data_IF_182531246301
#
_entry.id   IF_182531246301
#
_cell.length_a   1.000
_cell.length_b   1.000
_cell.length_c   1.000
_cell.angle_alpha   90.00
_cell.angle_beta   90.00
_cell.angle_gamma   90.00
#
_symmetry.space_group_name_H-M   'P 1'
#
loop_
_entity.id
_entity.type
_entity.pdbx_description
1 polymer ?
#
# COMPACT_ATOMS: atom_id res chain seq x y z
N UNK A 1 -20.02 -13.23 -18.33
CA UNK A 1 -18.62 -12.46 -17.28
C UNK A 1 -18.36 -12.87 -16.69
N UNK A 2 -17.29 -13.31 -15.91
CA UNK A 2 -16.59 -13.40 -14.72
C UNK A 2 -16.14 -12.17 -14.36
N UNK A 3 -16.94 -11.63 -13.03
CA UNK A 3 -16.88 -10.70 -12.13
C UNK A 3 -15.08 -10.05 -12.08
N UNK A 4 -14.71 -9.55 -12.96
CA UNK A 4 -13.39 -9.22 -12.51
C UNK A 4 -13.62 -8.24 -11.11
N UNK A 5 -12.98 -8.19 -10.42
CA UNK A 5 -13.00 -7.60 -8.77
C UNK A 5 -11.27 -7.32 -8.94
N UNK A 6 -11.84 -5.98 -8.39
CA UNK A 6 -10.29 -4.53 -8.04
C UNK A 6 -10.38 -5.66 -6.38
N UNK A 7 -9.17 -5.39 -5.93
CA UNK A 7 -8.94 -5.35 -4.82
C UNK A 7 -7.35 -4.17 -4.54
N UNK A 8 -7.97 -3.52 -3.82
CA UNK A 8 -6.71 -2.17 -3.36
C UNK A 8 -6.16 -2.83 -2.19
N UNK A 9 -4.87 -3.45 -1.41
CA UNK A 9 -4.24 -3.64 -0.65
C UNK A 9 -2.69 -2.97 0.04
N UNK A 10 -2.74 -3.45 1.36
CA UNK A 10 -1.47 -2.54 1.58
C UNK A 10 -2.09 -1.07 2.33
N UNK A 11 -3.34 -0.68 2.28
CA UNK A 11 -3.53 0.22 3.24
C UNK A 11 -3.38 0.29 4.54
N UNK A 12 -2.98 1.26 5.08
CA UNK A 12 -2.45 1.57 6.65
C UNK A 12 -3.48 1.83 7.26
N UNK A 13 -5.05 2.39 6.60
CA UNK A 13 -5.94 3.41 7.25
C UNK A 13 -5.86 4.41 6.99
N UNK A 14 -6.81 5.05 7.23
CA UNK A 14 -7.20 6.37 6.89
C UNK A 14 -6.68 7.67 7.78
N UNK A 15 -6.44 7.40 9.17
CA UNK A 15 -5.89 7.83 9.78
C UNK A 15 -4.25 8.96 9.21
N UNK A 16 -3.94 8.41 8.45
CA UNK A 16 -2.91 8.72 7.77
C UNK A 16 -3.44 9.14 6.67
N UNK A 17 -3.64 10.31 6.30
CA UNK A 17 -4.25 11.48 5.19
C UNK A 17 -4.16 10.76 3.77
N UNK A 18 -2.54 10.72 3.71
CA UNK A 18 -1.95 10.47 2.96
C UNK A 18 -2.08 9.25 2.13
N UNK A 19 -2.50 7.83 2.74
CA UNK A 19 -3.27 6.56 2.37
C UNK A 19 -4.37 6.75 1.71
N UNK A 20 -4.84 7.72 2.70
CA UNK A 20 -6.71 8.21 2.72
C UNK A 20 -6.86 8.31 1.41
N UNK A 21 -5.79 9.76 0.58
CA UNK A 21 -6.09 10.33 -0.24
C UNK A 21 -6.18 9.65 -1.41
N UNK A 22 -4.88 8.90 -1.23
CA UNK A 22 -4.60 7.85 -2.62
C UNK A 22 -5.06 6.80 -2.93
N UNK A 23 -6.41 6.03 -1.91
CA UNK A 23 -7.51 5.09 -2.07
C UNK A 23 -8.78 6.22 -2.80
N UNK A 24 -9.08 7.18 -2.11
CA UNK A 24 -10.03 7.67 -2.60
C UNK A 24 -9.92 8.33 -3.91
N UNK A 25 -8.75 8.49 -4.90
CA UNK A 25 -8.65 9.09 -5.98
C UNK A 25 -8.62 7.87 -6.71
N UNK A 26 -8.05 6.75 -5.97
CA UNK A 26 -7.86 5.78 -6.96
C UNK A 26 -9.29 4.86 -7.19
N UNK A 27 -9.91 5.20 -5.94
CA UNK A 27 -11.64 4.67 -6.48
C UNK A 27 -12.05 5.40 -7.11
N UNK A 28 -12.13 6.79 -7.15
CA UNK A 28 -13.04 7.71 -8.47
C UNK A 28 -11.71 7.24 -9.70
N UNK A 29 -11.20 7.16 -10.27
CA UNK A 29 -10.57 6.63 -11.52
C UNK A 29 -10.60 5.08 -12.08
N UNK A 30 -10.95 4.32 -11.27
CA UNK A 30 -11.27 3.28 -11.56
C UNK A 30 -12.77 2.87 -11.93
N UNK A 31 -12.61 1.83 -13.12
CA UNK A 31 -13.82 2.13 -13.91
C UNK A 31 -14.94 1.15 -13.28
N UNK A 32 -14.92 0.60 -11.66
CA UNK A 32 -15.78 0.03 -11.10
C UNK A 32 -15.22 0.26 -9.56
N UNK A 33 -16.02 0.34 -8.76
CA UNK A 33 -15.71 -0.16 -6.53
C UNK A 33 -14.87 -1.22 -6.93
N UNK A 34 -14.13 -1.09 -6.25
CA UNK A 34 -12.89 -1.74 -5.76
C UNK A 34 -13.07 -2.53 -4.14
N UNK A 35 -12.45 -3.45 -4.17
CA UNK A 35 -12.92 -3.77 -2.52
C UNK A 35 -11.17 -3.36 -1.99
N UNK A 36 -11.48 -3.01 -0.78
CA UNK A 36 -10.28 -2.00 -0.07
C UNK A 36 -10.13 -3.39 0.99
N UNK A 37 -8.69 -3.69 1.27
CA UNK A 37 -8.39 -4.73 2.19
C UNK A 37 -7.70 -3.78 2.77
N UNK A 38 -7.93 -3.62 4.32
CA UNK A 38 -8.01 -2.75 5.42
C UNK A 38 -7.37 -3.34 6.91
N UNK A 39 -6.55 -3.11 7.72
CA UNK A 39 -6.82 -3.16 9.24
C UNK A 39 -7.25 -2.53 9.97
N UNK A 40 -7.67 -1.25 9.41
CA UNK A 40 -8.60 -0.45 10.25
C UNK A 40 -9.70 0.21 9.88
N UNK A 41 -11.09 -1.24 9.31
CA UNK A 41 -12.23 -1.03 8.59
C UNK A 41 -13.04 0.17 9.16
N UNK A 42 -13.12 0.53 10.76
CA UNK A 42 -13.70 1.97 11.54
C UNK A 42 -13.26 2.83 11.04
N UNK A 43 -12.19 2.68 11.60
CA UNK A 43 -11.27 4.25 10.90
C UNK A 43 -11.48 4.83 9.23
N UNK A 44 -11.82 3.78 8.10
CA UNK A 44 -11.86 4.23 7.06
C UNK A 44 -13.37 4.51 6.46
N UNK A 45 -14.46 3.85 7.68
CA UNK A 45 -15.88 4.25 7.41
C UNK A 45 -16.10 5.72 8.07
N UNK A 46 -15.30 6.58 8.64
CA UNK A 46 -15.16 7.51 9.39
C UNK A 46 -14.69 8.74 8.21
N UNK A 47 -13.53 8.07 7.70
CA UNK A 47 -13.41 8.82 6.48
C UNK A 47 -14.20 8.53 5.25
N UNK A 48 -15.39 8.05 4.74
CA UNK A 48 -16.18 7.95 3.91
C UNK A 48 -15.78 7.25 2.67
N UNK A 49 -14.88 6.53 2.99
CA UNK A 49 -14.02 5.40 2.30
C UNK A 49 -14.82 4.45 1.89
N UNK A 50 -15.98 4.32 2.93
CA UNK A 50 -16.75 2.96 2.24
C UNK A 50 -17.91 3.29 0.84
N UNK A 51 -18.20 4.86 1.13
CA UNK A 51 -18.95 5.54 -0.42
C UNK A 51 -18.51 4.95 -1.76
N UNK A 52 -16.97 5.08 -1.68
CA UNK A 52 -16.22 4.57 -3.16
C UNK A 52 -15.93 3.00 -3.12
N UNK A 53 -15.73 2.31 -2.10
CA UNK A 53 -15.30 0.86 -2.07
C UNK A 53 -16.75 0.03 -2.10
N UNK A 54 -16.92 -0.85 -2.79
CA UNK A 54 -17.70 -1.45 -2.84
C UNK A 54 -17.95 -2.65 -1.62
N UNK A 55 -16.12 -2.93 -1.00
CA UNK A 55 -16.37 -3.62 0.73
C UNK A 55 -15.32 -3.58 0.77
N UNK A 56 -14.89 -3.27 2.96
CA UNK A 56 -14.21 -3.28 3.23
C UNK A 56 -13.99 -4.69 3.45
N UNK A 57 -12.26 -5.36 3.46
CA UNK A 57 -12.22 -6.97 3.87
C UNK A 57 -11.15 -6.68 5.01
N UNK A 58 -11.31 -6.92 6.03
CA UNK A 58 -10.05 -6.78 7.30
C UNK A 58 -9.38 -7.74 6.95
N UNK A 59 -8.23 -7.06 7.12
CA UNK A 59 -6.76 -7.86 7.18
C UNK A 59 -6.66 -8.70 8.63
N UNK A 60 -6.66 -10.30 8.28
CA UNK A 60 -6.62 -10.76 9.75
C UNK A 60 -4.88 -11.06 10.28
N UNK A 61 -5.32 -10.61 11.73
CA UNK A 61 -3.91 -10.45 12.68
C UNK A 61 -3.74 -11.99 12.87
N UNK A 62 -2.66 -12.83 12.70
CA UNK A 62 -1.76 -13.59 13.34
C UNK A 62 -1.77 -14.20 14.91
N UNK A 63 -1.44 -12.70 15.46
CA UNK A 63 -0.60 -12.63 16.51
C UNK A 63 -1.72 -12.69 17.70
N UNK A 64 -2.82 -12.12 17.08
CA UNK A 64 -4.30 -12.69 18.06
C UNK A 64 -4.40 -14.14 18.43
N UNK A 65 -4.23 -15.27 18.14
CA UNK A 65 -4.00 -16.34 17.98
C UNK A 65 -3.39 -16.61 17.94
N UNK A 66 -2.87 -18.17 19.46
CA UNK A 66 -1.72 -18.48 19.85
C UNK A 66 -1.76 -19.66 18.80
N UNK A 67 -2.64 -20.28 18.52
CA UNK A 67 -2.63 -21.50 18.21
C UNK A 67 -3.02 -21.41 16.81
N UNK A 68 -3.21 -20.77 15.93
CA UNK A 68 -3.42 -20.24 14.60
C UNK A 68 -2.11 -19.92 14.17
N UNK A 69 -1.41 -18.61 15.34
CA UNK A 69 0.30 -18.32 14.93
C UNK A 69 1.04 -19.55 14.69
N UNK A 70 1.04 -20.72 16.28
CA UNK A 70 1.62 -21.89 16.19
C UNK A 70 1.74 -22.60 14.80
N UNK A 71 0.30 -22.72 14.24
CA UNK A 71 -0.08 -23.65 13.21
C UNK A 71 1.13 -23.16 12.02
N UNK A 72 0.63 -22.24 11.80
CA UNK A 72 1.13 -21.40 10.67
C UNK A 72 2.83 -21.35 10.73
N UNK A 73 3.32 -20.92 11.78
CA UNK A 73 4.65 -21.15 12.34
C UNK A 73 5.55 -22.57 11.73
N UNK A 74 4.59 -23.69 11.99
CA UNK A 74 4.70 -24.81 11.93
C UNK A 74 4.84 -25.16 10.28
N UNK A 75 3.73 -24.56 10.01
CA UNK A 75 3.13 -24.82 8.45
C UNK A 75 4.54 -24.00 7.50
N UNK A 76 5.27 -22.82 7.67
CA UNK A 76 6.21 -22.39 7.37
C UNK A 76 7.12 -23.17 7.68
N UNK A 77 7.49 -23.46 8.84
CA UNK A 77 8.86 -24.56 9.09
C UNK A 77 8.90 -26.11 8.11
N UNK A 78 7.95 -26.27 8.00
CA UNK A 78 7.83 -27.99 7.85
C UNK A 78 7.54 -27.75 5.82
N UNK A 79 6.75 -27.56 5.71
CA UNK A 79 6.62 -27.11 4.39
C UNK A 79 7.03 -26.29 3.56
N UNK A 80 8.07 -24.90 4.24
CA UNK A 80 9.26 -23.96 3.65
C UNK A 80 8.53 -23.11 2.76
N UNK A 81 6.97 -22.80 3.04
CA UNK A 81 6.26 -22.04 2.82
C UNK A 81 6.07 -20.27 3.27
N UNK A 82 7.15 -19.60 2.71
CA UNK A 82 7.50 -18.32 3.37
C UNK A 82 5.63 -17.20 2.91
N UNK A 83 5.03 -17.35 2.67
CA UNK A 83 3.52 -16.97 2.27
C UNK A 83 2.59 -17.29 3.28
N UNK A 84 2.34 -18.31 3.62
CA UNK A 84 1.54 -19.06 4.50
C UNK A 84 0.62 -17.55 5.45
N UNK A 85 1.87 -17.28 5.92
CA UNK A 85 1.40 -15.63 7.08
C UNK A 85 0.32 -14.54 6.14
N UNK A 86 0.55 -14.61 5.09
CA UNK A 86 -0.46 -13.65 3.95
C UNK A 86 -1.34 -14.28 3.96
N UNK A 87 -1.42 -15.55 3.62
CA UNK A 87 -2.42 -15.99 3.24
C UNK A 87 -3.58 -16.27 4.24
N UNK A 88 -3.03 -16.39 5.13
CA UNK A 88 -3.83 -16.42 6.20
C UNK A 88 -4.98 -14.52 6.70
N UNK A 89 -3.48 -13.91 6.38
CA UNK A 89 -4.07 -12.14 6.69
C UNK A 89 -5.15 -11.95 6.02
N UNK A 90 -5.19 -12.71 4.36
CA UNK A 90 -5.71 -12.27 3.00
C UNK A 90 -6.82 -13.47 2.80
N UNK A 91 -7.20 -14.18 3.68
CA UNK A 91 -7.90 -15.42 3.52
C UNK A 91 -9.01 -14.98 2.89
N UNK A 92 -9.79 -13.92 2.97
CA UNK A 92 -10.82 -13.60 2.42
C UNK A 92 -11.29 -13.35 1.38
N UNK A 93 -10.04 -12.69 0.89
CA UNK A 93 -9.77 -12.43 -1.17
C UNK A 93 -8.70 -13.96 -1.37
N UNK A 94 -8.46 -14.34 -0.48
CA UNK A 94 -7.60 -15.56 -1.43
C UNK A 94 -8.52 -17.04 -2.23
N UNK A 95 -8.39 -17.12 -3.01
CA UNK A 95 -8.30 -18.29 -4.14
C UNK A 95 -7.83 -18.76 -5.05
N UNK A 96 -7.83 -20.08 -5.55
CA UNK A 96 -7.66 -20.03 -6.83
C UNK A 96 -8.09 -20.05 -8.14
N UNK A 97 -7.46 -19.78 -9.28
CA UNK A 97 -8.25 -19.01 -10.32
C UNK A 97 -9.03 -17.92 -11.15
N UNK A 98 -8.70 -17.22 -9.51
CA UNK A 98 -9.18 -15.14 -9.59
C UNK A 98 -8.74 -15.04 -10.50
N UNK A 99 -9.49 -14.77 -11.68
CA UNK A 99 -9.01 -13.56 -12.91
C UNK A 99 -9.64 -12.20 -12.16
N UNK A 100 -8.77 -11.70 -11.32
CA UNK A 100 -8.69 -10.29 -10.45
C UNK A 100 -7.89 -9.56 -10.84
N UNK A 101 -7.90 -8.25 -10.54
CA UNK A 101 -6.40 -7.29 -10.74
C UNK A 101 -6.51 -6.93 -8.72
N UNK A 102 -5.52 -7.05 -8.51
CA UNK A 102 -4.87 -6.50 -7.05
C UNK A 102 -3.88 -5.35 -7.09
N UNK A 103 -3.98 -4.39 -7.03
CA UNK A 103 -3.24 -3.03 -6.83
C UNK A 103 -2.90 -2.66 -5.55
N UNK A 104 -1.41 -3.15 -5.29
CA UNK A 104 -0.89 -2.12 -4.30
C UNK A 104 -0.69 -0.76 -4.11
N UNK A 105 -1.79 -0.35 -2.77
CA UNK A 105 -1.92 0.98 -3.27
C UNK A 105 0.05 1.90 -2.68
N UNK A 106 0.04 2.50 -3.26
CA UNK A 106 1.63 3.41 -3.62
C UNK A 106 1.73 4.03 -2.37
N UNK A 107 2.91 5.12 -2.38
CA UNK A 107 3.26 5.34 -1.36
C UNK A 107 4.81 4.86 -1.27
N UNK A 108 5.51 5.19 0.35
CA UNK A 108 6.82 4.68 1.02
C UNK A 108 7.03 3.44 0.93
N UNK A 109 6.09 2.61 0.09
CA UNK A 109 5.93 0.72 0.46
C UNK A 109 7.01 0.88 0.17
N UNK A 110 8.29 1.08 -0.52
CA UNK A 110 9.59 0.23 -1.00
C UNK A 110 10.64 0.81 -0.12
N UNK A 111 10.58 2.19 0.67
CA UNK A 111 11.28 2.83 1.70
C UNK A 111 11.42 2.23 2.83
N UNK A 112 11.03 1.81 3.32
CA UNK A 112 11.17 0.71 4.86
C UNK A 112 11.27 -0.84 4.74
N UNK A 113 12.22 -1.24 5.52
CA UNK A 113 12.36 -2.71 5.54
C UNK A 113 11.74 -3.81 6.14
N UNK A 114 10.88 -3.02 7.42
CA UNK A 114 9.93 -3.82 7.71
C UNK A 114 8.67 -3.89 7.19
N UNK A 115 8.68 -3.34 5.97
CA UNK A 115 7.39 -3.59 5.11
C UNK A 115 7.69 -4.36 3.71
N UNK A 116 9.01 -5.09 3.81
CA UNK A 116 9.33 -5.75 2.25
C UNK A 116 8.81 -7.02 2.66
N UNK A 117 8.98 -7.59 3.42
CA UNK A 117 8.69 -9.10 3.80
C UNK A 117 6.83 -9.63 3.31
N UNK A 118 6.10 -8.16 3.87
CA UNK A 118 5.01 -8.01 3.55
C UNK A 118 4.31 -8.06 2.16
N UNK A 119 5.14 -7.54 1.73
CA UNK A 119 5.22 -6.55 -0.07
C UNK A 119 5.18 -7.59 -0.78
N UNK A 120 6.40 -8.41 -0.40
CA UNK A 120 6.82 -9.57 -1.99
C UNK A 120 6.41 -10.46 -1.63
N UNK A 121 5.44 -10.99 -0.44
CA UNK A 121 4.93 -11.97 -0.08
C UNK A 121 3.19 -12.09 -0.43
N UNK A 122 2.89 -10.76 -0.47
CA UNK A 122 1.51 -10.34 -0.81
C UNK A 122 1.47 -10.22 -2.49
N UNK A 123 2.39 -9.72 -3.04
CA UNK A 123 2.77 -9.81 -4.70
C UNK A 123 2.90 -11.29 -4.91
N UNK A 124 3.70 -12.08 -4.39
CA UNK A 124 3.95 -13.65 -4.73
C UNK A 124 2.78 -14.48 -4.59
N UNK A 125 2.17 -14.46 -3.44
CA UNK A 125 0.79 -14.74 -3.39
C UNK A 125 -0.22 -14.60 -4.63
N UNK A 126 -0.21 -13.38 -4.75
CA UNK A 126 -1.55 -13.01 -5.39
C UNK A 126 -0.96 -13.67 -6.97
N UNK A 127 0.12 -13.32 -7.58
CA UNK A 127 0.50 -14.00 -8.34
C UNK A 127 0.14 -15.11 -8.65
N UNK A 128 0.70 -16.39 -7.55
CA UNK A 128 0.44 -18.00 -7.51
C UNK A 128 -0.84 -18.09 -7.91
N UNK A 129 -1.90 -17.17 -7.27
CA UNK A 129 -2.81 -17.74 -7.50
C UNK A 129 -3.82 -17.31 -9.07
N UNK A 130 -3.25 -17.13 -9.54
CA UNK A 130 -3.51 -16.02 -11.08
C UNK A 130 -3.90 -14.69 -11.27
N UNK A 131 -3.79 -14.26 -10.39
CA UNK A 131 -4.29 -12.94 -9.83
C UNK A 131 -2.91 -11.75 -10.80
N UNK A 132 -3.73 -10.95 -11.35
CA UNK A 132 -2.61 -9.95 -11.82
C UNK A 132 -2.47 -8.59 -10.96
N UNK A 133 -1.21 -8.28 -10.79
CA UNK A 133 -0.63 -7.49 -9.18
C UNK A 133 -0.17 -5.94 -10.33
N UNK A 134 -0.54 -5.41 -9.69
CA UNK A 134 -0.42 -3.53 -9.78
C UNK A 134 0.68 -2.89 -8.67
N UNK A 135 1.68 -1.95 -8.52
CA UNK A 135 2.07 -1.44 -7.56
C UNK A 135 2.15 -0.21 -8.40
N UNK A 136 1.24 0.32 -7.44
CA UNK A 136 0.62 1.89 -8.22
C UNK A 136 1.02 3.25 -7.35
N UNK A 137 1.58 3.93 -7.88
CA UNK A 137 2.00 5.62 -7.09
C UNK A 137 3.35 5.19 -5.83
N UNK A 138 4.14 4.67 -6.58
CA UNK A 138 5.00 4.11 -6.02
C UNK A 138 5.96 5.32 -5.25
N UNK A 139 7.17 5.09 -4.43
CA UNK A 139 8.31 5.14 -4.41
C UNK A 139 9.28 4.44 -4.17
N UNK A 140 10.39 3.71 -4.65
CA UNK A 140 11.50 3.21 -4.13
C UNK A 140 12.51 3.46 -3.74
N UNK A 141 13.19 3.53 -2.62
CA UNK A 141 14.94 3.43 -2.57
C UNK A 141 15.50 2.95 -3.64
N UNK A 142 16.39 3.61 -4.15
CA UNK A 142 17.34 3.01 -5.07
C UNK A 142 18.49 1.85 -5.00
N UNK A 143 18.70 2.07 -3.20
CA UNK A 143 19.55 1.07 -2.70
C UNK A 143 18.67 -0.45 -2.73
N UNK A 144 17.51 -0.41 -2.29
CA UNK A 144 16.85 -1.87 -2.29
C UNK A 144 17.03 -2.02 -3.52
N UNK A 145 16.67 -2.12 -4.99
CA UNK A 145 17.22 -2.62 -6.35
C UNK A 145 18.04 -3.33 -6.45
N UNK A 146 19.29 -2.98 -5.68
CA UNK A 146 20.39 -3.70 -5.16
C UNK A 146 19.67 -5.39 -4.76
N UNK A 147 18.70 -5.28 -4.37
CA UNK A 147 18.87 -6.77 -3.29
C UNK A 147 17.57 -7.42 -4.43
N UNK A 148 18.61 -8.59 -4.52
CA UNK A 148 17.46 -10.01 -5.32
C UNK A 148 16.53 -10.31 -5.13
N UNK A 149 15.93 -10.37 -4.01
CA UNK A 149 14.32 -10.40 -3.72
C UNK A 149 13.35 -9.45 -4.06
N UNK A 150 13.95 -8.30 -3.90
CA UNK A 150 13.58 -6.88 -4.66
C UNK A 150 13.18 -6.81 -6.12
N UNK A 151 14.29 -7.23 -6.56
CA UNK A 151 14.67 -7.01 -8.13
C UNK A 151 13.88 -8.19 -8.69
N UNK A 152 13.20 -10.00 -7.80
CA UNK A 152 12.40 -10.70 -8.32
C UNK A 152 10.82 -10.15 -8.39
N UNK A 153 10.75 -9.55 -7.05
CA UNK A 153 9.52 -8.74 -6.88
C UNK A 153 9.05 -7.88 -7.85
N UNK A 154 9.61 -6.80 -8.22
CA UNK A 154 9.69 -5.79 -9.21
C UNK A 154 9.41 -6.62 -10.18
N UNK A 155 9.82 -7.44 -10.78
CA UNK A 155 9.75 -8.43 -12.21
C UNK A 155 8.28 -9.23 -12.14
N UNK A 156 7.58 -9.33 -10.87
CA UNK A 156 6.88 -10.13 -10.71
C UNK A 156 5.29 -9.31 -10.90
N UNK A 157 5.46 -7.64 -10.97
CA UNK A 157 4.61 -7.07 -11.00
C UNK A 157 4.00 -6.76 -12.33
N UNK A 158 2.88 -6.92 -13.07
CA UNK A 158 2.06 -6.72 -14.39
C UNK A 158 2.50 -5.32 -14.37
N UNK A 159 2.71 -4.16 -13.90
CA UNK A 159 2.73 -3.16 -14.01
C UNK A 159 3.08 -2.20 -12.93
N UNK A 160 3.96 -1.60 -12.97
CA UNK A 160 4.76 -0.42 -11.86
C UNK A 160 4.05 1.01 -12.41
N UNK A 161 3.61 2.10 -11.22
CA UNK A 161 3.65 3.47 -11.75
C UNK A 161 4.23 4.08 -10.37
N UNK A 162 5.29 4.38 -10.81
CA UNK A 162 6.07 5.28 -10.04
C UNK A 162 6.04 6.67 -9.81
N UNK A 163 5.62 7.42 -9.32
CA UNK A 163 5.28 8.72 -8.44
C UNK A 163 6.17 9.79 -9.29
N UNK A 164 7.18 9.79 -9.16
CA UNK A 164 8.05 10.74 -8.94
C UNK A 164 9.11 9.78 -9.82
N UNK A 165 10.25 10.70 -10.79
CA UNK A 165 11.29 10.28 -11.51
C UNK A 165 12.54 9.48 -10.73
N UNK A 166 12.70 9.95 -9.74
CA UNK A 166 14.05 9.15 -9.02
C UNK A 166 13.52 7.57 -9.04
N UNK A 167 12.17 7.08 -8.47
CA UNK A 167 11.94 5.32 -8.66
C UNK A 167 11.87 5.10 -10.08
N UNK A 168 11.35 6.15 -11.10
CA UNK A 168 11.57 5.98 -12.34
C UNK A 168 12.75 5.53 -13.18
N UNK A 169 13.72 6.30 -12.90
CA UNK A 169 14.99 6.36 -13.52
C UNK A 169 15.52 4.64 -12.71
N UNK A 170 15.53 5.00 -11.72
CA UNK A 170 16.16 4.05 -10.91
C UNK A 170 16.03 2.40 -11.23
N UNK A 171 14.46 2.18 -11.79
CA UNK A 171 13.66 1.14 -12.41
C UNK A 171 14.35 0.81 -13.35
N UNK A 172 14.57 2.08 -14.33
CA UNK A 172 15.11 1.99 -15.59
C UNK A 172 16.88 0.96 -15.52
N UNK A 173 17.48 1.86 -15.10
CA UNK A 173 18.93 1.50 -14.66
C UNK A 173 18.67 0.02 -13.67
N UNK A 174 18.09 -0.30 -13.20
CA UNK A 174 17.79 -1.83 -12.30
C UNK A 174 17.20 -2.46 -13.53
N UNK A 175 17.37 -2.53 -14.88
CA UNK A 175 16.93 -2.89 -15.91
C UNK A 175 15.30 -3.28 -15.91
N UNK A 176 14.77 -2.63 -15.11
CA UNK A 176 12.88 -2.94 -15.06
C UNK A 176 12.40 -2.20 -16.45
N UNK A 177 12.73 -1.62 -17.75
CA UNK A 177 12.03 -0.98 -18.41
C UNK A 177 10.68 -1.38 -18.86
N UNK A 178 10.07 -2.91 -18.56
CA UNK A 178 8.77 -2.88 -19.58
C UNK A 178 7.82 -2.97 -18.22
N UNK A 179 6.29 -2.15 -18.53
CA UNK A 179 5.50 -2.37 -18.00
C UNK A 179 5.70 -1.21 -16.59
N UNK A 180 6.70 -0.10 -17.28
CA UNK A 180 6.60 0.66 -15.76
C UNK A 180 6.29 2.18 -16.88
N UNK A 181 5.62 2.98 -15.51
CA UNK A 181 5.18 3.87 -15.96
C UNK A 181 5.41 5.29 -14.89
N UNK A 182 5.62 6.12 -15.56
CA UNK A 182 5.53 7.92 -14.83
C UNK A 182 4.42 8.44 -14.67
N UNK A 183 3.73 8.28 -13.58
CA UNK A 183 2.48 9.20 -13.14
C UNK A 183 2.44 10.22 -11.99
N UNK A 184 2.04 11.03 -11.98
CA UNK A 184 1.72 12.19 -10.65
C UNK A 184 1.16 11.15 -9.30
N UNK A 185 1.15 11.44 -8.06
CA UNK A 185 0.63 10.80 -7.14
C UNK A 185 -0.51 10.88 -7.17
N UNK A 186 -1.57 10.13 -6.87
CA UNK A 186 -2.84 10.30 -7.78
C UNK A 186 -3.98 10.91 -6.91
N UNK A 187 -3.18 11.29 -5.41
CA UNK A 187 -4.36 12.40 -4.47
C UNK A 187 -3.75 13.74 -4.90
N UNK A 188 -3.07 13.72 -6.01
CA UNK A 188 -3.38 15.10 -6.74
C UNK A 188 -4.38 15.36 -7.57
N UNK A 189 -5.17 14.36 -8.04
CA UNK A 189 -6.36 14.11 -8.72
C UNK A 189 -7.80 14.65 -7.67
N UNK A 190 -7.42 14.67 -6.76
CA UNK A 190 -8.99 14.82 -5.75
C UNK A 190 -9.55 16.61 -5.48
N UNK A 191 -10.38 16.99 -5.69
CA UNK A 191 -10.34 18.35 -5.44
C UNK A 191 -10.63 19.13 -4.49
N UNK A 192 -9.91 20.33 -4.81
CA UNK A 192 -9.53 21.21 -3.45
C UNK A 192 -11.18 21.16 -2.76
N UNK A 193 -11.55 21.75 -1.88
CA UNK A 193 -12.56 21.98 -1.12
C UNK A 193 -11.75 22.86 -0.21
N UNK A 194 -12.73 23.99 -0.31
CA UNK A 194 -11.96 25.18 0.89
C UNK A 194 -12.75 24.67 2.17
N UNK A 195 -11.91 24.60 3.21
CA UNK A 195 -12.39 24.45 4.33
C UNK A 195 -12.24 26.58 5.02
N UNK A 196 -13.41 26.48 6.20
CA UNK A 196 -13.43 27.64 6.64
C UNK A 196 -12.13 27.99 7.78
N UNK A 197 -11.38 29.41 7.46
CA UNK A 197 -10.38 29.50 8.45
C UNK A 197 -10.34 29.13 9.63
N UNK A 198 -9.24 28.73 10.56
CA UNK A 198 -9.00 28.66 11.67
C UNK A 198 -9.92 30.11 12.49
N UNK A 199 -10.60 29.62 13.58
CA UNK A 199 -10.77 30.75 14.70
C UNK A 199 -9.76 31.54 15.37
N UNK A 200 -9.72 32.82 14.92
CA UNK A 200 -8.72 33.71 15.35
C UNK A 200 -7.60 34.06 14.23
N UNK A 201 -8.00 33.45 12.89
CA UNK A 201 -7.15 33.69 11.82
C UNK A 201 -7.17 35.26 11.36
N UNK A 202 -5.84 35.51 11.62
CA UNK A 202 -5.43 37.40 10.55
C UNK A 202 -4.53 37.03 9.54
N UNK A 203 -5.28 37.41 8.30
CA UNK A 203 -4.60 37.31 7.15
C UNK A 203 -3.02 38.02 7.06
N UNK A 204 -2.18 37.41 6.53
CA UNK A 204 -0.66 37.79 6.46
C UNK A 204 0.01 38.22 7.86
N UNK A 205 -1.11 37.13 9.20
CA UNK A 205 -0.03 37.42 10.53
C UNK A 205 0.07 35.85 10.82
N UNK A 206 -0.14 35.35 10.24
CA UNK A 206 -0.27 33.74 10.83
C UNK A 206 0.32 32.97 10.04
N UNK A 207 1.72 31.74 11.06
CA UNK A 207 2.39 30.90 10.00
C UNK A 207 1.92 29.51 10.38
N UNK A 208 1.06 29.01 9.67
CA UNK A 208 0.93 27.05 9.74
C UNK A 208 2.53 26.51 10.04
N UNK A 209 2.45 25.51 10.50
CA UNK A 209 3.36 24.62 10.84
C UNK A 209 2.47 23.09 10.53
N UNK A 210 3.11 22.04 10.20
CA UNK A 210 2.99 20.54 10.00
C UNK A 210 3.80 20.24 9.93
N UNK A 211 4.06 19.67 11.34
CA UNK A 211 4.81 18.51 11.70
C UNK A 211 4.11 16.68 11.92
N UNK A 212 5.30 16.27 10.59
CA UNK A 212 4.78 14.69 10.88
C UNK A 212 5.56 14.05 12.01
N UNK A 213 4.69 13.03 12.90
CA UNK A 213 5.42 12.53 14.02
C UNK A 213 6.59 11.43 13.44
N UNK A 214 6.87 10.93 12.33
CA UNK A 214 7.18 10.22 11.52
C UNK A 214 8.69 11.21 11.68
N UNK A 215 9.03 12.36 11.46
CA UNK A 215 10.11 13.56 11.58
C UNK A 215 10.54 13.42 12.64
N UNK A 216 9.66 13.58 13.72
CA UNK A 216 9.89 13.35 15.37
C UNK A 216 10.77 12.60 15.63
N UNK A 217 10.04 11.17 15.20
CA UNK A 217 10.25 9.78 15.78
C UNK A 217 11.90 9.69 15.00
N UNK A 218 11.94 9.81 13.68
CA UNK A 218 13.37 9.59 13.08
C UNK A 218 14.15 10.55 13.41
N UNK A 219 14.01 11.28 13.49
CA UNK A 219 15.32 12.69 14.32
C UNK A 219 15.88 12.23 15.36
N UNK A 220 15.59 10.63 15.56
CA UNK A 220 16.21 11.02 17.84
C UNK A 220 17.58 10.97 17.31
N UNK A 221 18.77 11.53 16.65
CA UNK A 221 19.29 12.06 16.82
C UNK A 221 20.29 12.56 18.36
N UNK A 222 21.52 11.66 19.19
CA UNK A 222 21.39 11.75 20.37
C UNK A 222 21.63 13.73 20.55
N UNK A 223 21.34 14.01 21.23
CA UNK A 223 21.85 15.64 21.09
C UNK A 223 20.95 16.75 20.91
N UNK A 224 19.63 15.99 20.34
CA UNK A 224 18.63 17.29 19.87
C UNK A 224 17.57 17.09 21.11
N UNK A 225 17.48 18.00 21.94
CA UNK A 225 16.21 18.11 22.61
C UNK A 225 15.51 19.16 22.34
N UNK A 226 14.08 18.97 21.71
CA UNK A 226 13.43 20.34 21.62
C UNK A 226 12.49 19.57 22.49
#
# INVERSE_FOLDING_TARGET
MKDDKIVLYMHAGSGNHGCEAIVNSLCRMLPKPAILMTNRPKEDETYSLKELCSNFVQEKSIEKNVFVHTWYYLKRKLLHDPDCFMEYRYQDICGKNLHRLNISIGGDNYCYDNMLDRLISANRMFHRQGAKTVLYGCSIEPELLKRPEIMEDMKRYDAIVARESLTFAALQEAGIDKNIHLYPDSAFLLETKLAPLPEGWVPGKMLGLNISPMIVDNEKTPGITM
#
